data_IF_607102578956
#
_entry.id   IF_607102578956
#
_cell.length_a   1.000
_cell.length_b   1.000
_cell.length_c   1.000
_cell.angle_alpha   90.00
_cell.angle_beta   90.00
_cell.angle_gamma   90.00
#
_symmetry.space_group_name_H-M   'P 1'
#
loop_
_entity.id
_entity.type
_entity.pdbx_description
1 polymer ?
#
# COMPACT_ATOMS: atom_id res chain seq x y z
N UNK A 1 42.33 -17.48 65.60
CA UNK A 1 41.41 -18.43 65.40
C UNK A 1 41.02 -18.26 64.32
N UNK A 2 41.46 -19.12 62.94
CA UNK A 2 40.75 -20.13 62.06
C UNK A 2 39.50 -20.33 62.08
N UNK A 3 38.69 -19.75 60.71
CA UNK A 3 38.68 -20.98 59.70
C UNK A 3 37.45 -20.42 58.77
N UNK A 4 38.48 -20.55 57.54
CA UNK A 4 38.19 -20.86 56.20
C UNK A 4 36.64 -20.93 55.93
N UNK A 5 35.96 -20.63 54.82
CA UNK A 5 35.34 -21.32 53.57
C UNK A 5 34.75 -20.10 52.58
N UNK A 6 35.42 -20.62 51.34
CA UNK A 6 34.83 -19.89 49.95
C UNK A 6 33.85 -20.55 49.67
N UNK A 7 33.01 -20.13 49.22
CA UNK A 7 32.02 -20.20 48.21
C UNK A 7 31.17 -18.98 46.98
N UNK A 8 31.70 -20.47 45.67
CA UNK A 8 31.21 -19.93 44.53
C UNK A 8 29.93 -18.75 44.24
N UNK A 9 29.62 -18.09 43.42
CA UNK A 9 29.37 -17.36 43.10
C UNK A 9 28.35 -17.55 41.72
N UNK A 10 28.14 -18.66 41.54
CA UNK A 10 27.02 -18.79 40.19
C UNK A 10 25.96 -17.79 39.23
N UNK A 11 26.44 -17.68 37.77
CA UNK A 11 25.25 -16.56 37.25
C UNK A 11 24.52 -17.23 36.73
N UNK A 12 23.06 -16.37 37.86
CA UNK A 12 21.88 -16.94 37.56
C UNK A 12 21.29 -16.06 36.38
N UNK A 13 21.21 -16.30 35.28
CA UNK A 13 20.44 -16.13 33.98
C UNK A 13 19.21 -15.50 34.61
N UNK A 14 18.58 -14.33 34.54
CA UNK A 14 17.42 -13.39 34.54
C UNK A 14 16.47 -13.86 33.31
N UNK A 15 15.06 -14.83 33.84
CA UNK A 15 14.41 -14.64 32.69
C UNK A 15 13.67 -13.72 32.55
N UNK A 16 13.02 -13.10 31.81
CA UNK A 16 11.77 -12.05 31.87
C UNK A 16 10.44 -13.10 32.07
N UNK A 17 9.91 -12.27 33.07
CA UNK A 17 8.77 -12.21 33.47
C UNK A 17 7.72 -12.11 32.33
N UNK A 18 7.12 -13.04 32.02
CA UNK A 18 5.47 -12.86 30.83
C UNK A 18 4.24 -12.81 31.99
N UNK A 19 3.71 -11.67 31.74
CA UNK A 19 2.57 -11.80 32.60
C UNK A 19 1.28 -13.21 32.40
N UNK A 20 1.09 -13.82 33.20
CA UNK A 20 0.10 -14.95 33.53
C UNK A 20 -1.25 -14.54 33.33
N UNK A 21 -2.00 -15.01 32.15
CA UNK A 21 -3.44 -14.90 31.58
C UNK A 21 -3.63 -16.10 32.37
N UNK A 22 -5.11 -16.30 33.01
CA UNK A 22 -5.97 -17.64 33.60
C UNK A 22 -6.23 -18.31 32.34
N UNK A 23 -5.86 -19.43 32.42
CA UNK A 23 -6.29 -20.54 31.10
C UNK A 23 -7.43 -20.71 31.57
N UNK A 24 -8.32 -20.33 30.74
CA UNK A 24 -9.93 -21.04 30.62
C UNK A 24 -9.67 -22.69 29.51
N UNK A 25 -10.07 -23.72 30.15
CA UNK A 25 -9.45 -24.45 29.27
C UNK A 25 -10.37 -25.01 28.65
N UNK A 26 -11.18 -24.55 27.03
CA UNK A 26 -11.62 -24.79 26.39
C UNK A 26 -10.54 -25.80 25.19
N UNK A 27 -11.27 -27.24 25.65
CA UNK A 27 -11.03 -28.26 25.11
C UNK A 27 -10.20 -27.36 23.38
N UNK A 28 -9.28 -27.19 22.63
CA UNK A 28 -8.73 -26.75 21.39
C UNK A 28 -8.71 -27.61 20.63
N UNK A 29 -9.74 -28.21 20.34
CA UNK A 29 -10.15 -28.85 19.04
C UNK A 29 -10.68 -27.93 17.75
N UNK A 30 -10.16 -26.41 17.60
CA UNK A 30 -10.14 -25.45 16.16
C UNK A 30 -9.74 -26.45 15.28
N UNK A 31 -10.45 -26.56 14.54
CA UNK A 31 -9.99 -27.16 13.13
C UNK A 31 -8.71 -26.49 12.45
N UNK A 32 -7.50 -27.05 12.13
CA UNK A 32 -6.61 -26.18 11.62
C UNK A 32 -7.30 -25.18 10.50
N UNK A 33 -6.71 -24.29 10.48
CA UNK A 33 -7.20 -23.09 9.52
C UNK A 33 -7.20 -23.62 8.19
N UNK A 34 -7.89 -23.87 7.18
CA UNK A 34 -7.59 -24.31 5.92
C UNK A 34 -6.33 -23.79 5.37
N UNK A 35 -5.82 -24.34 4.57
CA UNK A 35 -4.58 -24.08 3.92
C UNK A 35 -5.06 -23.24 3.06
N UNK A 36 -4.24 -22.18 3.25
CA UNK A 36 -4.66 -20.81 2.12
C UNK A 36 -4.72 -21.26 0.62
N UNK A 37 -4.97 -21.09 -0.05
CA UNK A 37 -5.08 -21.31 -1.60
C UNK A 37 -4.04 -20.11 -2.25
N UNK A 38 -3.80 -20.62 -3.77
CA UNK A 38 -3.15 -19.02 -4.65
C UNK A 38 -3.79 -17.58 -3.68
N UNK A 39 -2.73 -16.81 -4.06
CA UNK A 39 -3.57 -15.15 -3.66
C UNK A 39 -4.21 -15.27 -5.09
N UNK A 40 -4.81 -14.20 -4.82
CA UNK A 40 -5.73 -13.96 -5.68
C UNK A 40 -5.92 -12.52 -6.23
N UNK A 41 -5.83 -11.92 -5.36
CA UNK A 41 -5.03 -10.55 -5.32
C UNK A 41 -4.76 -9.94 -4.72
N UNK A 42 -3.53 -8.90 -5.61
CA UNK A 42 -2.70 -7.83 -4.59
C UNK A 42 -3.37 -7.37 -3.75
N UNK A 43 -3.89 -6.85 -2.65
CA UNK A 43 -4.74 -5.95 -2.52
C UNK A 43 -4.28 -4.54 -1.70
N UNK A 44 -3.02 -4.39 -2.48
CA UNK A 44 -2.17 -3.25 -2.17
C UNK A 44 -2.77 -1.78 -2.61
N UNK A 45 -2.52 -1.75 -3.82
CA UNK A 45 -3.58 -0.23 -4.50
C UNK A 45 -4.54 -0.51 -5.28
N UNK A 46 -6.07 0.55 -4.86
CA UNK A 46 -7.11 0.42 -5.96
C UNK A 46 -6.45 0.77 -7.36
N UNK A 47 -6.99 0.07 -8.68
CA UNK A 47 -7.14 0.59 -9.94
C UNK A 47 -5.42 0.27 -10.70
N UNK A 48 -4.43 0.71 -9.71
CA UNK A 48 -2.83 0.26 -10.18
C UNK A 48 -3.04 -0.78 -11.35
N UNK A 49 -3.40 -1.58 -10.80
CA UNK A 49 -3.16 -2.95 -11.92
C UNK A 49 -4.08 -2.59 -13.41
N UNK A 50 -5.60 -2.06 -13.14
CA UNK A 50 -6.44 -1.45 -14.27
C UNK A 50 -5.91 -0.53 -14.87
N UNK A 51 -5.65 0.35 -14.25
CA UNK A 51 -4.69 1.26 -14.99
C UNK A 51 -3.54 1.66 -15.50
N UNK A 52 -2.91 0.96 -15.36
CA UNK A 52 -1.40 0.63 -15.72
C UNK A 52 -0.58 -0.62 -16.25
N UNK A 53 -1.37 -1.63 -15.97
CA UNK A 53 -1.09 -2.86 -16.65
C UNK A 53 -1.58 -3.76 -17.95
N UNK A 54 -1.16 -3.49 -18.97
CA UNK A 54 -1.84 -3.96 -20.67
C UNK A 54 -3.01 -2.77 -20.52
N UNK A 55 -2.99 -1.55 -19.76
CA UNK A 55 -4.42 -0.68 -20.21
C UNK A 55 -4.20 -0.47 -21.59
N UNK A 56 -3.89 0.17 -22.33
CA UNK A 56 -3.62 -0.12 -23.82
C UNK A 56 -3.42 -0.82 -24.70
N UNK A 57 -3.58 -2.04 -24.30
CA UNK A 57 -3.24 -3.19 -25.18
C UNK A 57 -5.00 -3.54 -25.35
N UNK A 58 -5.10 -3.57 -27.30
CA UNK A 58 -6.05 -4.04 -28.48
C UNK A 58 -6.52 -5.59 -27.88
N UNK A 59 -5.32 -5.96 -27.33
CA UNK A 59 -5.95 -7.72 -27.45
C UNK A 59 -6.50 -7.80 -25.81
N UNK A 60 -7.50 -8.19 -25.50
CA UNK A 60 -8.37 -8.32 -23.94
C UNK A 60 -7.67 -9.91 -23.69
N UNK A 61 -7.15 -10.81 -24.35
CA UNK A 61 -6.79 -11.88 -23.53
C UNK A 61 -5.71 -11.58 -23.14
N UNK A 62 -4.57 -10.95 -23.97
CA UNK A 62 -3.30 -10.46 -23.28
C UNK A 62 -3.10 -9.63 -22.24
N UNK A 63 -4.44 -8.48 -22.35
CA UNK A 63 -4.67 -8.13 -20.92
C UNK A 63 -5.63 -8.20 -19.69
N UNK A 64 -6.23 -9.76 -19.50
CA UNK A 64 -6.62 -10.31 -18.98
C UNK A 64 -5.64 -11.20 -18.33
N UNK A 65 -4.69 -11.72 -19.28
CA UNK A 65 -3.63 -12.62 -18.51
C UNK A 65 -2.46 -11.74 -17.87
N UNK A 66 -2.30 -10.82 -18.62
CA UNK A 66 -1.39 -10.09 -17.96
C UNK A 66 -2.12 -9.26 -16.33
N UNK A 67 -3.32 -9.19 -16.28
CA UNK A 67 -3.63 -8.56 -14.93
C UNK A 67 -3.74 -9.75 -14.13
N UNK A 68 -4.37 -11.02 -14.55
CA UNK A 68 -4.22 -12.17 -13.28
C UNK A 68 -2.38 -12.25 -13.19
N UNK A 69 -1.85 -12.49 -13.98
CA UNK A 69 -0.48 -12.87 -13.61
C UNK A 69 0.01 -11.79 -12.43
N UNK A 70 -0.20 -10.29 -12.53
CA UNK A 70 -0.19 -9.70 -11.56
C UNK A 70 -0.85 -9.68 -10.46
N UNK A 71 -2.02 -10.09 -10.22
CA UNK A 71 -2.56 -10.52 -9.12
C UNK A 71 -2.27 -11.65 -8.55
N UNK A 72 -1.65 -12.20 -8.98
CA UNK A 72 -1.54 -14.09 -8.43
C UNK A 72 0.13 -13.66 -7.92
N UNK A 73 0.80 -12.59 -8.46
CA UNK A 73 2.30 -12.59 -8.04
C UNK A 73 2.40 -12.13 -6.63
N UNK A 74 2.48 -12.84 -5.78
CA UNK A 74 3.38 -13.00 -4.30
C UNK A 74 4.49 -12.38 -4.21
N UNK A 75 5.27 -13.10 -4.97
CA UNK A 75 7.11 -12.34 -4.96
C UNK A 75 7.08 -10.91 -5.11
N UNK A 76 7.51 -10.29 -4.43
CA UNK A 76 7.56 -9.42 -4.17
C UNK A 76 8.94 -8.96 -4.59
N UNK A 77 9.92 -9.53 -4.62
CA UNK A 77 11.10 -9.50 -5.33
C UNK A 77 11.24 -9.44 -7.23
N UNK A 78 9.90 -9.95 -7.60
CA UNK A 78 9.26 -9.88 -8.91
C UNK A 78 8.70 -8.83 -9.63
N UNK A 79 8.37 -8.16 -8.35
CA UNK A 79 7.69 -6.81 -8.80
C UNK A 79 7.76 -5.73 -9.61
N UNK A 80 9.27 -5.42 -9.67
CA UNK A 80 10.24 -4.37 -10.81
C UNK A 80 9.91 -4.58 -12.11
N UNK A 81 9.35 -6.16 -12.44
CA UNK A 81 9.32 -6.68 -14.05
C UNK A 81 7.80 -5.46 -14.17
N UNK A 82 7.18 -5.05 -13.63
CA UNK A 82 5.62 -4.33 -14.31
C UNK A 82 6.65 -2.61 -14.39
N UNK A 83 7.60 -2.35 -14.00
CA UNK A 83 8.01 -1.04 -14.01
C UNK A 83 8.07 0.16 -15.33
N UNK A 84 8.73 -0.98 -16.12
CA UNK A 84 8.84 -0.49 -17.77
C UNK A 84 7.32 -0.24 -18.27
N UNK A 85 6.54 -1.12 -18.27
CA UNK A 85 5.08 -1.36 -18.83
C UNK A 85 4.41 0.13 -17.99
N UNK A 86 4.45 0.55 -16.82
CA UNK A 86 4.05 1.41 -15.59
C UNK A 86 4.43 2.69 -16.49
N UNK A 87 5.50 2.98 -16.97
CA UNK A 87 6.33 4.24 -17.46
C UNK A 87 5.73 4.65 -18.51
N UNK A 88 5.30 3.19 -19.52
CA UNK A 88 4.95 3.79 -20.50
C UNK A 88 3.45 4.10 -20.66
N UNK A 89 2.42 3.83 -20.03
CA UNK A 89 1.43 4.25 -19.43
C UNK A 89 1.36 5.36 -18.65
N UNK A 90 1.92 5.38 -17.68
CA UNK A 90 2.53 6.96 -17.21
C UNK A 90 2.10 8.11 -17.75
N UNK A 91 3.11 7.67 -18.83
CA UNK A 91 3.82 8.96 -20.04
C UNK A 91 2.13 9.58 -20.98
N UNK A 92 1.05 8.14 -21.25
CA UNK A 92 0.05 8.59 -21.90
C UNK A 92 -0.77 9.19 -20.77
N UNK A 93 -0.56 8.83 -19.23
CA UNK A 93 -1.46 9.96 -18.52
C UNK A 93 -1.28 11.17 -18.76
N UNK A 94 0.08 11.54 -18.85
CA UNK A 94 0.85 12.67 -18.34
C UNK A 94 0.69 13.49 -19.44
N UNK A 95 0.58 12.92 -20.72
CA UNK A 95 0.41 13.64 -21.92
C UNK A 95 -1.31 14.23 -22.30
N UNK A 96 -2.48 14.01 -21.44
CA UNK A 96 -3.37 14.29 -21.12
C UNK A 96 -3.81 15.67 -21.26
N UNK A 97 -3.04 16.45 -20.44
CA UNK A 97 -3.10 18.08 -20.24
C UNK A 97 -2.44 18.45 -21.85
N UNK A 98 -2.02 17.91 -22.44
CA UNK A 98 -0.77 18.09 -23.54
C UNK A 98 0.34 18.80 -23.05
N UNK A 99 0.67 18.58 -21.64
CA UNK A 99 2.44 18.92 -21.04
C UNK A 99 2.71 17.61 -20.67
N UNK A 100 3.93 16.82 -21.48
CA UNK A 100 4.32 16.20 -21.02
C UNK A 100 5.33 16.79 -20.09
N UNK A 101 5.30 15.43 -19.22
CA UNK A 101 6.54 15.47 -18.09
C UNK A 101 6.09 16.93 -16.92
N UNK A 102 5.17 17.04 -16.52
CA UNK A 102 4.65 17.61 -15.20
C UNK A 102 4.54 16.57 -14.41
N UNK A 103 4.15 15.46 -14.62
CA UNK A 103 3.50 14.64 -13.87
C UNK A 103 4.77 14.53 -12.18
N UNK A 104 4.05 14.23 -11.06
CA UNK A 104 5.03 13.84 -10.06
C UNK A 104 5.69 12.72 -10.18
N UNK A 105 7.24 13.44 -10.11
CA UNK A 105 8.43 12.37 -9.84
C UNK A 105 8.74 12.36 -11.52
N UNK A 106 8.51 12.88 -12.54
CA UNK A 106 8.93 12.94 -13.64
C UNK A 106 10.31 13.89 -13.69
N UNK A 107 11.34 12.68 -14.18
CA UNK A 107 12.72 12.89 -14.12
C UNK A 107 12.93 14.11 -15.88
N UNK A 108 13.08 15.30 -15.34
CA UNK A 108 13.26 16.13 -16.46
C UNK A 108 14.17 16.38 -16.91
N UNK A 109 15.05 16.15 -16.78
CA UNK A 109 16.59 15.48 -17.88
C UNK A 109 16.02 14.69 -18.93
N UNK A 110 15.68 13.80 -18.71
CA UNK A 110 14.85 12.66 -19.58
C UNK A 110 13.41 13.25 -20.62
N UNK A 111 13.95 12.29 -22.03
CA UNK A 111 12.39 13.19 -22.72
C UNK A 111 11.78 11.40 -23.44
N UNK A 112 12.20 10.34 -22.97
CA UNK A 112 11.56 8.77 -22.73
C UNK A 112 10.75 8.44 -21.80
N UNK A 113 10.35 6.97 -21.65
CA UNK A 113 9.09 6.83 -20.55
C UNK A 113 9.92 6.78 -19.14
N UNK A 114 11.32 6.13 -19.32
CA UNK A 114 12.14 6.49 -18.03
C UNK A 114 12.25 7.67 -17.05
N UNK A 115 11.47 8.37 -17.68
CA UNK A 115 11.17 9.57 -17.52
C UNK A 115 10.24 9.49 -15.77
N UNK A 116 9.20 8.51 -16.16
CA UNK A 116 8.60 8.10 -15.19
C UNK A 116 8.83 6.87 -14.33
N UNK A 117 9.87 6.49 -14.02
CA UNK A 117 10.40 5.66 -13.39
C UNK A 117 10.09 5.50 -11.68
N UNK A 118 10.74 6.33 -11.21
CA UNK A 118 10.26 6.70 -10.21
C UNK A 118 8.70 6.44 -9.37
N UNK A 119 7.80 6.97 -10.23
CA UNK A 119 6.43 7.02 -9.59
C UNK A 119 5.63 5.27 -10.17
N UNK A 120 6.31 5.17 -11.31
CA UNK A 120 6.17 3.91 -12.16
C UNK A 120 6.79 2.64 -10.74
N UNK A 121 8.18 2.90 -10.22
CA UNK A 121 8.60 2.07 -9.14
C UNK A 121 7.67 2.15 -7.86
N UNK A 122 7.13 3.63 -7.45
CA UNK A 122 5.87 3.33 -6.25
C UNK A 122 4.54 2.75 -6.44
N UNK A 123 4.23 2.58 -7.66
CA UNK A 123 2.92 2.14 -7.82
C UNK A 123 2.87 0.19 -8.21
N UNK A 124 4.38 -0.17 -8.64
CA UNK A 124 4.55 -0.97 -8.80
C UNK A 124 4.50 -1.82 -7.49
N UNK A 125 5.44 -1.31 -6.23
CA UNK A 125 5.14 -1.16 -4.84
C UNK A 125 3.91 -1.19 -4.45
N UNK A 126 3.09 -2.49 -4.75
CA UNK A 126 1.85 -2.47 -4.62
C UNK A 126 0.97 -3.46 -3.12
N UNK A 127 1.71 -2.21 -2.25
CA UNK A 127 1.91 -2.67 -0.73
C UNK A 127 1.03 -1.47 -0.01
N UNK A 128 -0.23 -1.73 0.35
CA UNK A 128 -0.37 -0.48 1.77
C UNK A 128 0.67 0.10 2.42
N UNK A 129 1.33 1.30 2.55
CA UNK A 129 2.60 1.62 3.65
C UNK A 129 1.62 2.39 4.59
N UNK A 130 1.72 2.29 5.48
CA UNK A 130 1.15 3.05 6.93
C UNK A 130 1.68 3.50 7.74
N UNK A 131 2.72 4.43 8.09
CA UNK A 131 2.92 5.27 9.22
C UNK A 131 1.69 5.56 10.44
N UNK A 132 2.31 4.05 11.14
CA UNK A 132 1.62 3.88 12.65
C UNK A 132 1.69 5.01 13.64
N UNK A 133 3.17 6.01 13.65
CA UNK A 133 3.27 6.61 14.70
C UNK A 133 2.42 8.20 14.01
N UNK A 134 1.43 8.36 12.88
CA UNK A 134 0.93 9.69 12.64
C UNK A 134 -0.62 9.74 13.63
N UNK A 135 -0.82 11.01 14.06
CA UNK A 135 -2.12 11.31 14.52
C UNK A 135 -3.21 11.27 13.55
N UNK A 136 -3.12 11.25 12.16
CA UNK A 136 -4.05 11.61 10.92
C UNK A 136 -3.64 11.27 10.17
N UNK A 137 -4.85 10.54 9.62
CA UNK A 137 -4.59 10.04 7.78
C UNK A 137 -5.51 11.00 7.18
N UNK A 138 -4.95 11.65 6.57
CA UNK A 138 -5.63 12.81 5.08
C UNK A 138 -5.30 12.47 3.73
N UNK A 139 -4.20 12.24 3.37
CA UNK A 139 -3.58 11.45 1.86
C UNK A 139 -3.21 10.62 1.69
N UNK A 140 -3.81 10.27 0.94
CA UNK A 140 -3.15 8.92 -0.01
C UNK A 140 -2.19 9.30 -0.63
N UNK A 141 -1.06 8.01 0.05
CA UNK A 141 0.20 8.13 -0.87
C UNK A 141 0.83 8.72 -0.32
N UNK A 142 0.83 8.96 1.23
CA UNK A 142 1.41 9.93 1.82
C UNK A 142 3.20 9.80 2.48
N UNK A 143 3.00 8.01 2.68
CA UNK A 143 4.10 7.73 3.27
C UNK A 143 5.42 7.42 2.21
N UNK A 144 4.80 7.00 0.89
CA UNK A 144 5.69 7.13 -0.32
C UNK A 144 6.17 8.59 -0.85
N UNK A 145 5.16 9.58 -1.03
CA UNK A 145 5.62 11.09 -1.17
C UNK A 145 6.63 11.69 -0.23
N UNK A 146 6.46 10.96 1.24
CA UNK A 146 7.50 11.59 2.31
C UNK A 146 8.79 11.25 2.24
N UNK A 147 8.74 9.26 1.69
CA UNK A 147 10.19 8.36 1.35
C UNK A 147 10.39 9.27 0.67
N UNK A 148 9.94 9.44 -0.63
CA UNK A 148 10.79 10.25 -1.98
C UNK A 148 11.45 11.92 -1.84
N UNK A 149 10.64 12.10 -0.60
CA UNK A 149 10.75 13.97 -0.47
C UNK A 149 9.97 14.64 -1.26
N UNK A 150 9.23 14.41 -1.59
CA UNK A 150 8.56 15.14 -2.78
C UNK A 150 7.52 16.24 -2.06
N UNK A 151 7.05 15.74 -1.21
CA UNK A 151 5.91 16.38 0.15
C UNK A 151 6.69 15.54 1.05
N UNK A 152 7.01 16.77 2.07
CA UNK A 152 7.79 16.51 3.51
C UNK A 152 6.25 16.12 4.03
N UNK A 153 5.68 15.33 5.07
CA UNK A 153 4.65 15.13 5.90
C UNK A 153 5.01 14.26 6.82
N UNK A 154 3.83 14.00 7.76
CA UNK A 154 3.85 13.33 9.17
C UNK A 154 2.40 12.69 9.07
N UNK A 155 1.76 12.38 7.44
CA UNK A 155 0.45 11.90 7.71
C UNK A 155 1.15 10.27 7.39
N UNK A 156 -0.69 9.16 8.34
CA UNK A 156 -0.42 7.84 7.96
C UNK A 156 -0.34 7.71 7.03
N UNK A 157 -0.66 7.96 5.35
CA UNK A 157 -0.95 7.45 4.23
C UNK A 157 -1.72 6.29 4.40
N UNK A 158 -1.47 5.23 3.59
CA UNK A 158 -2.22 3.89 3.46
C UNK A 158 -3.87 4.42 2.84
N UNK A 159 -4.66 3.42 2.89
CA UNK A 159 -6.02 3.58 2.86
C UNK A 159 -6.89 3.80 4.43
N UNK A 160 -8.02 4.97 4.01
CA UNK A 160 -9.12 5.31 5.03
C UNK A 160 -10.38 5.01 4.03
N UNK A 161 -11.51 4.49 5.14
CA UNK A 161 -12.64 3.98 4.17
C UNK A 161 -12.78 5.59 3.90
N UNK A 162 -12.70 6.28 4.44
CA UNK A 162 -13.41 8.12 3.62
C UNK A 162 -12.39 8.14 2.16
N UNK A 163 -11.09 7.33 2.10
CA UNK A 163 -11.14 7.95 1.10
C UNK A 163 -11.45 7.16 -0.48
N UNK A 164 -11.71 7.92 -1.34
CA UNK A 164 -12.25 7.83 -2.70
C UNK A 164 -11.36 6.91 -3.62
N UNK A 165 -10.66 6.14 -2.89
CA UNK A 165 -9.15 5.36 -3.81
C UNK A 165 -9.04 5.41 -4.98
N UNK A 166 -10.34 5.39 -5.83
CA UNK A 166 -10.32 4.96 -7.21
C UNK A 166 -10.12 6.65 -7.58
N UNK A 167 -10.75 7.45 -7.21
CA UNK A 167 -10.61 9.16 -8.33
C UNK A 167 -9.57 9.39 -7.48
N UNK A 168 -8.93 9.17 -6.33
CA UNK A 168 -7.63 9.66 -5.74
C UNK A 168 -6.39 8.91 -6.78
N UNK A 169 -6.52 7.78 -7.24
CA UNK A 169 -5.59 7.10 -8.09
C UNK A 169 -5.63 7.68 -9.57
N UNK A 170 -6.63 7.78 -10.15
CA UNK A 170 -6.79 8.57 -11.05
C UNK A 170 -6.93 9.86 -11.66
N UNK A 171 -6.69 10.54 -10.39
CA UNK A 171 -6.34 11.95 -10.20
C UNK A 171 -4.76 12.24 -9.68
N UNK A 172 -4.29 11.33 -8.97
CA UNK A 172 -2.81 11.43 -9.54
C UNK A 172 -2.16 10.96 -10.63
N UNK A 173 -2.88 10.18 -11.36
CA UNK A 173 -2.71 9.62 -13.33
C UNK A 173 -2.90 10.81 -13.92
N UNK A 174 -4.03 11.58 -13.59
CA UNK A 174 -4.49 12.42 -14.61
C UNK A 174 -3.64 13.99 -14.73
N UNK A 175 -3.39 14.30 -13.44
CA UNK A 175 -3.03 15.75 -12.79
C UNK A 175 -1.42 15.38 -12.12
N UNK A 176 -0.68 14.49 -12.24
CA UNK A 176 0.49 13.93 -11.92
C UNK A 176 0.67 15.05 -10.53
N UNK A 177 -0.41 14.84 -9.61
CA UNK A 177 -0.47 15.64 -8.65
C UNK A 177 -0.85 14.82 -7.22
N UNK A 178 -0.12 14.56 -6.07
CA UNK A 178 -0.23 14.39 -4.54
C UNK A 178 -1.44 15.56 -4.02
N UNK A 179 -2.50 15.18 -3.46
CA UNK A 179 -3.22 15.96 -2.60
C UNK A 179 -4.53 17.01 -3.57
N UNK A 180 -4.13 16.79 -4.75
CA UNK A 180 -5.57 17.47 -5.57
C UNK A 180 -6.27 16.35 -6.09
N UNK A 181 -7.62 16.83 -6.25
CA UNK A 181 -8.53 16.38 -6.74
C UNK A 181 -9.47 16.48 -7.66
N UNK A 182 -9.23 15.44 -9.18
CA UNK A 182 -10.23 15.83 -9.85
C UNK A 182 -11.52 15.20 -9.17
N UNK A 183 -12.59 16.48 -9.60
CA UNK A 183 -14.31 15.50 -9.19
C UNK A 183 -14.79 15.62 -10.61
N UNK A 184 -15.67 14.21 -10.20
CA UNK A 184 -16.80 13.59 -10.63
C UNK A 184 -17.86 13.92 -10.55
N UNK A 185 -18.15 15.20 -9.44
CA UNK A 185 -19.15 15.64 -9.24
C UNK A 185 -20.06 14.69 -8.44
N UNK A 186 -19.19 13.52 -7.73
CA UNK A 186 -19.57 13.03 -6.51
C UNK A 186 -18.96 12.85 -5.50
N UNK A 187 -19.38 13.24 -3.92
CA UNK A 187 -18.91 13.25 -3.08
C UNK A 187 -19.02 12.01 -2.15
N UNK A 188 -18.46 11.49 -1.83
CA UNK A 188 -18.70 10.71 -0.28
C UNK A 188 -19.99 10.11 0.46
N UNK A 189 -20.54 9.66 0.34
CA UNK A 189 -21.74 9.52 1.43
C UNK A 189 -21.67 9.81 3.25
N UNK A 190 -21.37 10.74 3.43
CA UNK A 190 -21.11 10.80 5.02
C UNK A 190 -22.08 9.71 6.28
N UNK A 191 -23.07 9.82 5.93
CA UNK A 191 -24.17 8.68 6.59
C UNK A 191 -23.71 6.92 6.09
N UNK A 192 -23.12 6.83 5.16
CA UNK A 192 -22.38 5.61 5.06
C UNK A 192 -21.35 5.40 5.16
N UNK A 193 -19.69 5.98 6.25
CA UNK A 193 -19.28 5.67 6.14
C UNK A 193 -18.61 6.41 7.97
N UNK A 194 -18.12 5.78 8.66
CA UNK A 194 -17.95 6.22 9.89
C UNK A 194 -16.06 5.68 9.89
N UNK A 195 -15.50 6.69 10.45
CA UNK A 195 -13.84 6.53 10.44
C UNK A 195 -13.91 6.94 11.60
N UNK A 196 -14.41 7.23 13.05
CA UNK A 196 -14.43 7.56 13.80
C UNK A 196 -15.01 6.20 15.24
N UNK A 197 -15.25 5.29 14.50
CA UNK A 197 -15.88 4.13 15.52
C UNK A 197 -16.53 3.15 15.06
N UNK A 198 -16.48 1.89 15.30
CA UNK A 198 -16.62 0.51 13.99
C UNK A 198 -17.96 0.65 14.86
N UNK A 199 -19.15 -0.09 13.85
CA UNK A 199 -18.23 -0.12 12.51
C UNK A 199 -18.06 0.91 12.07
N UNK A 200 -17.11 0.83 10.61
CA UNK A 200 -16.85 1.95 9.97
C UNK A 200 -18.27 1.79 8.53
N UNK A 201 -18.37 0.73 8.52
CA UNK A 201 -19.51 0.99 7.43
C UNK A 201 -20.83 1.20 8.02
N UNK A 202 -21.66 1.57 7.21
CA UNK A 202 -23.22 1.72 7.53
C UNK A 202 -24.19 0.44 7.81
N UNK A 203 -24.91 0.26 8.41
CA UNK A 203 -25.77 -0.80 8.54
C UNK A 203 -26.32 -0.82 6.50
N UNK A 204 -26.85 -1.97 6.44
CA UNK A 204 -27.60 -2.22 4.97
C UNK A 204 -28.60 -1.95 4.64
N UNK A 205 -28.96 -1.23 3.64
CA UNK A 205 -30.73 -0.73 3.88
C UNK A 205 -32.03 -1.69 4.09
#
# INVERSE_FOLDING_TARGET
MRKTILSLATVASMLMAACSSSSSTGSGNFPAPPALGAEIDRMGRPLVNTALNHTFDTNDATKGAAKDEYNFNADMTTWPKYVPEFEANLAIYDALDTICGNQIFADTTKTDASRYQTLATVLSDDRIWVNAAAAACTTYLAVEANATKIITNTDCGGRKPSYEVAKLTYTLLATGQVGITVTDGTTQNPAKTQVATFPFLAPPP
#
